data_IF_772275106092
#
_entry.id   IF_772275106092
#
_cell.length_a   1.000
_cell.length_b   1.000
_cell.length_c   1.000
_cell.angle_alpha   90.00
_cell.angle_beta   90.00
_cell.angle_gamma   90.00
#
_symmetry.space_group_name_H-M   'P 1'
#
loop_
_entity.id
_entity.type
_entity.pdbx_description
1 polymer ?
#
# COMPACT_ATOMS: atom_id res chain seq x y z
N UNK A 1 -27.75 -9.59 -18.20
CA UNK A 1 -27.72 -8.47 -19.23
C UNK A 1 -26.30 -7.95 -18.42
N UNK A 2 -24.71 -8.12 -18.06
CA UNK A 2 -24.41 -7.48 -17.23
C UNK A 2 -23.14 -7.64 -17.32
N UNK A 3 -22.56 -6.75 -18.75
CA UNK A 3 -21.46 -6.58 -19.62
C UNK A 3 -20.70 -5.29 -19.81
N UNK A 4 -21.64 -4.11 -18.63
CA UNK A 4 -20.68 -3.03 -18.96
C UNK A 4 -20.89 -2.22 -17.53
N UNK A 5 -19.55 -2.29 -16.79
CA UNK A 5 -18.77 -1.52 -15.57
C UNK A 5 -17.80 -2.31 -15.66
N UNK A 6 -16.68 -2.47 -16.30
CA UNK A 6 -15.28 -2.43 -15.92
C UNK A 6 -15.01 -1.36 -16.43
N UNK A 7 -15.07 0.42 -16.23
CA UNK A 7 -14.15 0.99 -16.01
C UNK A 7 -13.15 1.30 -16.31
N UNK A 8 -12.21 0.78 -17.10
CA UNK A 8 -10.59 1.03 -17.17
C UNK A 8 -10.28 2.27 -16.65
N UNK A 9 -9.62 2.30 -15.44
CA UNK A 9 -8.82 3.80 -14.72
C UNK A 9 -7.78 3.35 -15.43
N UNK A 10 -7.34 4.05 -16.91
CA UNK A 10 -6.60 4.69 -17.50
C UNK A 10 -5.92 5.73 -16.55
N UNK A 11 -4.92 5.85 -15.88
CA UNK A 11 -3.88 5.96 -15.17
C UNK A 11 -2.89 6.90 -16.50
N UNK A 12 -3.13 7.73 -16.97
CA UNK A 12 -2.34 8.34 -18.01
C UNK A 12 -0.92 8.76 -17.48
N UNK A 13 0.41 8.07 -17.43
CA UNK A 13 1.85 8.64 -16.77
C UNK A 13 2.09 9.48 -18.19
N UNK A 14 2.42 10.48 -18.30
CA UNK A 14 3.37 11.29 -19.36
C UNK A 14 4.45 10.92 -18.71
N UNK A 15 5.05 10.07 -19.66
CA UNK A 15 6.60 9.56 -19.43
C UNK A 15 7.80 10.92 -19.68
N UNK A 16 8.11 10.97 -19.32
CA UNK A 16 9.89 11.67 -19.04
C UNK A 16 10.54 11.02 -18.82
N UNK A 17 11.52 11.39 -20.01
CA UNK A 17 12.68 9.78 -20.16
C UNK A 17 13.54 9.96 -18.48
N UNK A 18 13.19 8.55 -17.53
CA UNK A 18 14.23 8.16 -16.67
C UNK A 18 15.47 8.57 -17.35
N UNK A 19 16.40 8.80 -16.63
CA UNK A 19 17.88 8.08 -16.28
C UNK A 19 18.00 7.20 -15.58
N UNK A 20 18.70 6.15 -15.92
CA UNK A 20 19.36 5.04 -15.12
C UNK A 20 19.70 5.60 -14.04
N UNK A 21 19.01 5.68 -13.13
CA UNK A 21 19.72 5.93 -11.88
C UNK A 21 20.51 4.74 -10.67
N UNK A 22 21.51 5.05 -10.35
CA UNK A 22 22.54 4.50 -9.79
C UNK A 22 22.14 2.95 -8.55
N UNK A 23 22.91 2.35 -8.80
CA UNK A 23 22.93 1.22 -7.88
C UNK A 23 22.30 1.11 -6.79
N UNK A 24 20.66 0.90 -6.66
CA UNK A 24 19.88 1.12 -5.83
C UNK A 24 20.81 0.70 -4.28
N UNK A 25 20.65 1.39 -3.23
CA UNK A 25 20.92 1.17 -2.17
C UNK A 25 20.22 -0.55 -1.73
N UNK A 26 21.25 -1.33 -0.88
CA UNK A 26 21.01 -2.60 -0.76
C UNK A 26 19.36 -2.79 0.48
N UNK A 27 19.20 -1.78 0.77
CA UNK A 27 18.06 -1.74 1.68
C UNK A 27 17.74 0.01 2.03
N UNK A 28 16.42 0.21 1.94
CA UNK A 28 16.34 1.72 2.58
C UNK A 28 15.19 1.73 4.00
N UNK A 29 14.96 2.65 5.00
CA UNK A 29 13.84 2.86 5.61
C UNK A 29 13.25 4.07 5.63
N UNK A 30 12.14 4.20 5.97
CA UNK A 30 11.76 5.51 5.23
C UNK A 30 10.41 5.56 6.72
N UNK A 31 9.62 6.98 6.21
CA UNK A 31 8.39 6.74 6.53
C UNK A 31 7.09 6.94 5.22
N UNK A 32 6.03 6.49 5.70
CA UNK A 32 4.75 6.49 4.62
C UNK A 32 3.26 7.22 5.16
N UNK A 33 3.10 8.23 4.79
CA UNK A 33 2.09 8.91 5.17
C UNK A 33 0.93 8.93 4.21
N UNK A 34 -0.40 8.41 5.06
CA UNK A 34 -1.17 7.97 3.82
C UNK A 34 -2.44 8.58 4.56
N UNK A 35 -3.49 8.64 3.64
CA UNK A 35 -4.70 9.44 3.60
C UNK A 35 -5.94 8.45 4.31
N UNK A 36 -5.60 7.26 4.64
CA UNK A 36 -6.44 5.56 4.55
C UNK A 36 -7.07 6.62 5.87
N UNK A 37 -8.88 6.11 5.35
CA UNK A 37 -10.07 6.47 6.35
C UNK A 37 -9.99 5.06 7.42
N UNK A 38 -9.59 5.04 8.84
CA UNK A 38 -9.73 4.10 10.13
C UNK A 38 -8.35 3.29 10.26
N UNK A 39 -7.22 4.00 9.72
CA UNK A 39 -5.73 3.39 10.14
C UNK A 39 -5.05 5.01 9.83
N UNK A 40 -4.26 4.59 10.99
CA UNK A 40 -3.39 5.84 11.48
C UNK A 40 -2.32 6.87 10.45
N UNK A 41 -2.25 7.76 9.94
CA UNK A 41 -1.70 8.46 8.77
C UNK A 41 -0.62 8.27 8.31
N UNK A 42 0.44 7.73 9.71
CA UNK A 42 2.02 7.49 9.75
C UNK A 42 2.66 6.50 9.97
N UNK A 43 3.18 5.62 9.00
CA UNK A 43 3.93 4.17 9.05
C UNK A 43 5.14 4.50 8.43
N UNK A 44 5.52 3.20 9.58
CA UNK A 44 7.13 3.18 9.10
C UNK A 44 7.49 2.15 7.55
N UNK A 45 7.98 2.21 7.18
CA UNK A 45 8.78 1.66 5.98
C UNK A 45 10.08 1.14 5.92
N UNK A 46 10.06 -0.18 5.32
CA UNK A 46 11.31 -0.69 4.82
C UNK A 46 11.44 -1.30 3.44
N UNK A 47 12.39 -1.52 2.90
CA UNK A 47 12.42 -2.33 1.68
C UNK A 47 13.51 -2.68 1.35
N UNK A 48 13.55 -2.89 0.26
CA UNK A 48 14.97 -3.90 -0.96
C UNK A 48 14.88 -3.61 -2.06
N UNK A 49 15.63 -3.63 -2.76
CA UNK A 49 15.98 -4.61 -3.96
C UNK A 49 15.67 -5.62 -4.15
N UNK A 50 14.87 -6.99 -5.10
CA UNK A 50 14.72 -8.05 -5.51
C UNK A 50 14.82 -8.10 -6.89
N UNK A 51 15.58 -8.56 -7.83
CA UNK A 51 15.71 -8.92 -9.25
C UNK A 51 15.26 -7.98 -10.20
N UNK A 52 15.05 -6.46 -9.54
CA UNK A 52 14.78 -5.33 -10.66
C UNK A 52 13.54 -4.71 -10.46
N UNK A 53 12.95 -5.80 -8.97
CA UNK A 53 11.74 -4.98 -8.38
C UNK A 53 12.29 -4.57 -6.94
N UNK A 54 11.37 -3.77 -6.30
CA UNK A 54 11.22 -2.99 -4.92
C UNK A 54 10.65 -4.09 -4.17
N UNK A 55 10.96 -4.92 -2.92
CA UNK A 55 9.80 -5.50 -2.44
C UNK A 55 9.81 -4.32 -0.97
N UNK A 56 8.94 -4.44 0.12
CA UNK A 56 8.49 -3.14 0.92
C UNK A 56 7.50 -4.05 1.70
N UNK A 57 7.89 -3.33 3.19
CA UNK A 57 7.25 -4.26 4.38
C UNK A 57 7.18 -2.50 4.92
N UNK A 58 5.49 -2.39 5.20
CA UNK A 58 5.23 -1.04 5.90
C UNK A 58 4.54 -1.87 7.49
N UNK A 59 4.80 -0.91 8.32
CA UNK A 59 4.17 -1.04 9.60
C UNK A 59 3.59 -0.11 10.19
N UNK A 60 2.27 -0.16 10.87
CA UNK A 60 1.72 0.76 11.90
C UNK A 60 2.23 0.98 13.08
N UNK A 61 3.28 1.91 13.33
CA UNK A 61 3.93 1.87 14.57
C UNK A 61 2.81 2.43 15.94
N UNK A 62 1.26 2.85 15.35
CA UNK A 62 0.81 3.35 16.13
C UNK A 62 -0.13 2.45 16.66
N UNK A 63 0.18 0.86 16.93
CA UNK A 63 -0.81 -0.18 17.49
C UNK A 63 -0.74 -0.15 19.38
N UNK A 64 0.40 0.08 19.40
CA UNK A 64 0.17 0.22 20.70
C UNK A 64 -0.44 1.36 21.36
N UNK A 65 -1.41 2.17 20.99
CA UNK A 65 -2.28 3.24 21.42
C UNK A 65 -3.81 2.80 21.48
N UNK A 66 -4.28 2.03 20.37
CA UNK A 66 -5.65 1.50 20.30
C UNK A 66 -5.85 -0.09 20.24
N UNK A 67 -4.06 -0.62 20.07
CA UNK A 67 -4.69 -1.91 19.90
C UNK A 67 -4.91 -2.31 17.93
N UNK A 68 -4.80 -1.35 17.36
CA UNK A 68 -5.47 -1.53 15.76
C UNK A 68 -4.49 -1.49 15.38
N UNK A 69 -3.96 -2.64 14.23
CA UNK A 69 -2.36 -2.62 13.78
C UNK A 69 -2.72 -2.86 11.77
N UNK A 70 -1.86 -2.57 10.94
CA UNK A 70 -2.11 -2.22 9.76
C UNK A 70 -0.70 -2.96 9.54
N UNK A 71 -0.32 -4.05 8.88
CA UNK A 71 0.98 -4.46 8.13
C UNK A 71 0.89 -4.54 6.37
N UNK A 72 2.12 -4.05 5.68
CA UNK A 72 1.77 -4.07 4.09
C UNK A 72 3.09 -5.14 3.84
N UNK A 73 3.24 -6.06 2.98
CA UNK A 73 4.05 -6.22 2.30
C UNK A 73 3.35 -6.48 0.08
N UNK A 74 4.58 -5.34 0.11
CA UNK A 74 3.82 -5.05 -1.53
C UNK A 74 5.63 -4.76 -2.46
N UNK A 75 5.15 -4.92 -3.75
CA UNK A 75 6.56 -4.88 -4.55
C UNK A 75 5.98 -4.03 -5.25
N UNK A 76 6.88 -2.82 -5.97
CA UNK A 76 7.22 -1.96 -7.32
C UNK A 76 7.64 -2.55 -7.92
N UNK A 77 6.77 -2.07 -9.05
CA UNK A 77 7.60 -2.63 -10.74
C UNK A 77 7.60 -1.70 -11.29
N UNK A 78 9.00 -1.23 -11.72
CA UNK A 78 8.97 -0.08 -12.37
C UNK A 78 8.80 0.31 -13.46
N UNK A 79 7.90 1.04 -13.61
CA UNK A 79 7.91 1.34 -15.57
C UNK A 79 7.72 2.93 -15.41
N UNK A 80 8.90 2.84 -16.35
CA UNK A 80 9.59 3.89 -16.83
C UNK A 80 9.34 5.33 -15.95
N UNK A 81 9.12 6.31 -15.75
CA UNK A 81 9.18 7.53 -14.50
C UNK A 81 8.23 6.83 -13.35
N UNK A 82 7.29 5.95 -13.42
CA UNK A 82 6.39 5.15 -12.06
C UNK A 82 6.45 4.01 -11.75
N UNK A 83 5.41 3.53 -10.91
CA UNK A 83 5.79 2.19 -10.46
C UNK A 83 4.21 1.45 -10.27
N UNK A 84 3.86 0.42 -10.82
CA UNK A 84 2.48 -0.64 -10.25
C UNK A 84 3.49 -1.44 -9.25
N UNK A 85 2.00 -0.80 -8.50
CA UNK A 85 2.06 -1.24 -6.91
C UNK A 85 1.24 -2.62 -6.90
N UNK A 86 1.68 -3.67 -6.41
CA UNK A 86 0.99 -4.70 -5.97
C UNK A 86 1.27 -5.82 -4.35
N UNK A 87 0.56 -5.88 -3.66
CA UNK A 87 1.17 -6.02 -2.20
C UNK A 87 -0.58 -6.89 -1.60
N UNK A 88 -0.52 -7.38 -0.30
CA UNK A 88 -1.06 -7.56 0.87
C UNK A 88 -0.86 -6.52 1.94
N UNK A 89 -2.16 -6.85 2.73
CA UNK A 89 -2.60 -5.80 3.87
C UNK A 89 -3.19 -6.60 4.58
N UNK A 90 -2.54 -6.88 6.25
CA UNK A 90 -3.62 -7.63 6.88
C UNK A 90 -3.87 -6.31 8.36
N UNK A 91 -4.75 -6.23 8.39
CA UNK A 91 -5.54 -5.39 9.42
C UNK A 91 -5.72 -6.20 10.55
N UNK A 92 -5.55 -5.42 11.84
CA UNK A 92 -6.09 -6.37 13.14
C UNK A 92 -6.65 -5.34 13.99
N UNK A 93 -8.12 -5.44 14.14
CA UNK A 93 -8.92 -5.02 15.04
C UNK A 93 -9.36 -5.87 16.40
N UNK A 94 -8.88 -4.97 17.09
CA UNK A 94 -8.95 -5.42 18.60
C UNK A 94 -10.52 -5.52 19.13
N UNK A 95 -11.23 -6.54 19.39
CA UNK A 95 -12.89 -6.54 20.38
C UNK A 95 -12.29 -6.93 21.80
N UNK A 96 -13.52 -6.36 22.43
CA UNK A 96 -13.49 -6.46 23.86
C UNK A 96 -12.68 -7.51 24.65
N UNK A 97 -13.28 -8.94 24.02
CA UNK A 97 -12.27 -9.93 24.74
C UNK A 97 -11.35 -10.99 23.41
N UNK A 98 -11.31 -10.50 22.20
CA UNK A 98 -10.48 -10.92 20.96
C UNK A 98 -10.35 -9.85 20.01
N UNK A 99 -9.81 -11.04 18.50
CA UNK A 99 -9.23 -9.86 17.79
C UNK A 99 -9.37 -10.34 16.09
N UNK A 100 -9.97 -9.50 15.46
CA UNK A 100 -10.59 -9.89 14.03
C UNK A 100 -9.58 -9.59 12.79
N UNK A 101 -8.99 -10.55 12.41
CA UNK A 101 -8.19 -9.76 10.95
C UNK A 101 -8.99 -9.49 9.77
N UNK A 102 -8.59 -9.01 8.93
CA UNK A 102 -8.74 -8.42 7.82
C UNK A 102 -7.41 -8.76 6.69
N UNK A 103 -7.90 -9.05 6.05
CA UNK A 103 -6.68 -9.70 4.99
C UNK A 103 -7.38 -8.52 3.06
N UNK A 104 -6.06 -8.01 2.87
CA UNK A 104 -6.98 -7.43 2.10
C UNK A 104 -5.77 -7.35 0.43
N UNK A 105 -6.18 -7.30 -0.88
CA UNK A 105 -5.33 -7.02 -1.94
C UNK A 105 -4.96 -5.28 -1.97
N UNK A 106 -3.90 -5.18 -2.41
CA UNK A 106 -3.55 -3.74 -2.82
C UNK A 106 -3.14 -3.74 -4.08
N UNK A 107 -3.59 -2.75 -4.83
CA UNK A 107 -3.07 -2.37 -6.38
C UNK A 107 -3.10 -0.86 -6.30
N UNK A 108 -1.87 -0.81 -7.06
CA UNK A 108 -1.74 1.09 -6.60
C UNK A 108 -0.75 1.67 -7.89
N UNK A 109 -0.10 2.64 -7.77
CA UNK A 109 0.42 3.18 -8.45
C UNK A 109 1.50 4.64 -8.19
N UNK A 110 2.82 4.53 -8.45
CA UNK A 110 3.90 5.62 -7.51
C UNK A 110 4.90 6.25 -8.33
N UNK A 111 4.89 7.82 -8.44
CA UNK A 111 5.83 8.16 -9.09
C UNK A 111 6.99 8.58 -7.87
N UNK A 112 8.22 8.83 -8.30
CA UNK A 112 9.37 9.84 -7.66
C UNK A 112 9.16 11.49 -7.90
N UNK A 113 9.33 12.07 -6.67
CA UNK A 113 9.05 13.75 -6.27
C UNK A 113 10.24 13.93 -6.24
N UNK A 114 10.61 14.57 -8.00
CA UNK A 114 12.38 14.87 -8.18
C UNK A 114 12.95 15.80 -7.30
N UNK A 115 11.78 17.11 -7.27
CA UNK A 115 12.14 17.97 -6.54
C UNK A 115 12.77 17.88 -4.79
N UNK A 116 12.13 16.97 -4.29
CA UNK A 116 12.45 16.75 -2.67
C UNK A 116 13.32 15.73 -2.98
N UNK A 117 13.74 14.96 -3.72
CA UNK A 117 14.88 13.46 -4.05
C UNK A 117 16.12 13.94 -3.71
N UNK A 118 17.08 13.40 -3.28
CA UNK A 118 18.30 13.40 -3.37
C UNK A 118 19.32 12.48 -3.42
N UNK A 119 20.74 12.26 -3.17
CA UNK A 119 21.29 11.16 -2.75
C UNK A 119 21.24 10.36 -1.26
N UNK A 120 20.26 11.03 -0.58
CA UNK A 120 20.29 10.26 1.01
C UNK A 120 18.98 10.03 1.20
N UNK A 121 17.97 11.37 0.45
CA UNK A 121 16.32 10.84 0.59
C UNK A 121 16.26 10.54 -1.00
N UNK A 122 15.45 9.60 -1.06
CA UNK A 122 14.04 9.06 -1.74
C UNK A 122 12.63 9.51 -1.61
N UNK A 123 11.97 10.95 -2.34
CA UNK A 123 10.71 11.36 -1.95
C UNK A 123 9.41 10.89 -3.15
N UNK A 124 8.57 9.92 -2.79
CA UNK A 124 7.69 9.77 -4.02
C UNK A 124 5.95 9.63 -3.54
N UNK A 125 5.35 9.67 -4.14
CA UNK A 125 3.95 9.25 -3.91
C UNK A 125 3.20 8.59 -4.95
N UNK A 126 2.00 8.81 -4.53
CA UNK A 126 1.01 7.19 -5.16
C UNK A 126 -0.42 7.17 -4.68
N UNK A 127 -1.25 6.65 -5.20
CA UNK A 127 -2.27 6.30 -4.93
C UNK A 127 -2.47 4.54 -4.84
N UNK A 128 -3.24 3.76 -3.73
CA UNK A 128 -3.39 2.61 -3.70
C UNK A 128 -4.45 2.35 -3.80
N UNK A 129 -5.24 1.30 -4.14
CA UNK A 129 -6.67 0.45 -3.95
C UNK A 129 -6.36 -0.22 -3.10
N UNK A 130 -7.11 -0.75 -1.59
CA UNK A 130 -7.03 -1.87 -0.87
C UNK A 130 -8.62 -2.31 -0.57
N UNK A 131 -8.59 -3.44 -1.30
CA UNK A 131 -9.63 -4.93 -1.26
C UNK A 131 -9.68 -5.45 -0.19
N UNK A 132 -10.45 -5.87 0.89
CA UNK A 132 -10.70 -6.87 1.51
C UNK A 132 -11.04 -7.82 0.83
N UNK A 133 -10.19 -9.09 1.51
CA UNK A 133 -10.68 -10.50 0.79
C UNK A 133 -10.84 -11.28 1.39
N UNK A 134 -11.08 -11.24 2.85
CA UNK A 134 -11.63 -12.05 4.02
C UNK A 134 -11.34 -11.40 5.27
N UNK A 135 -12.38 -11.26 5.83
CA UNK A 135 -12.36 -11.36 7.39
C UNK A 135 -12.39 -12.51 8.44
N UNK A 136 -11.75 -12.33 9.39
CA UNK A 136 -11.87 -13.78 10.40
C UNK A 136 -11.33 -13.79 11.76
N UNK A 137 -11.50 -14.41 12.37
CA UNK A 137 -10.87 -14.19 13.88
C UNK A 137 -12.18 -13.53 15.02
N UNK A 138 -12.03 -13.40 16.05
CA UNK A 138 -13.18 -12.94 16.96
C UNK A 138 -14.27 -13.43 16.84
N UNK A 139 -14.43 -14.39 17.31
CA UNK A 139 -15.34 -15.38 17.67
C UNK A 139 -16.40 -15.01 16.48
N UNK A 140 -16.23 -14.29 15.01
CA UNK A 140 -16.93 -13.74 14.26
C UNK A 140 -16.85 -15.07 13.41
N UNK A 141 -18.18 -15.37 12.62
CA UNK A 141 -18.23 -16.04 11.01
C UNK A 141 -17.15 -15.32 10.38
N UNK A 142 -15.99 -16.46 9.51
CA UNK A 142 -15.50 -15.94 8.44
C UNK A 142 -16.12 -15.51 7.14
N UNK A 143 -15.70 -14.26 6.52
CA UNK A 143 -16.35 -13.96 5.99
C UNK A 143 -15.39 -13.39 4.82
N UNK A 144 -16.00 -13.83 3.33
CA UNK A 144 -14.99 -13.63 2.13
C UNK A 144 -15.77 -12.66 1.48
N UNK A 145 -14.80 -11.92 0.62
CA UNK A 145 -15.50 -10.97 -0.11
C UNK A 145 -16.62 -11.49 -1.15
N UNK A 146 -17.75 -10.65 -1.29
CA UNK A 146 -18.92 -11.42 -2.35
C UNK A 146 -19.24 -9.97 -3.01
N UNK A 147 -18.80 -9.75 -3.74
CA UNK A 147 -18.97 -8.71 -4.71
C UNK A 147 -20.90 -8.92 -5.53
N UNK A 148 -21.49 -9.89 -5.12
CA UNK A 148 -22.81 -10.14 -5.39
C UNK A 148 -23.52 -9.04 -4.46
N UNK A 149 -22.64 -8.85 -3.42
CA UNK A 149 -24.03 -8.12 -2.34
C UNK A 149 -23.56 -6.70 -2.42
N UNK A 150 -24.54 -5.80 -2.43
CA UNK A 150 -24.30 -4.61 -2.54
C UNK A 150 -23.71 -3.97 -1.26
N UNK A 151 -24.23 -4.51 -0.12
CA UNK A 151 -23.35 -4.22 1.37
C UNK A 151 -21.87 -4.78 1.39
N UNK A 152 -21.26 -5.37 0.19
CA UNK A 152 -20.09 -5.91 0.26
C UNK A 152 -18.96 -4.55 -0.75
N UNK A 153 -19.77 -3.55 -1.09
CA UNK A 153 -18.64 -2.87 -2.12
C UNK A 153 -18.41 -1.87 -1.64
N UNK A 154 -18.88 -1.01 -0.22
CA UNK A 154 -18.64 0.49 0.50
C UNK A 154 -17.57 -0.17 1.63
N UNK A 155 -17.94 -1.22 2.33
CA UNK A 155 -16.66 -2.02 3.38
C UNK A 155 -15.59 -2.55 3.30
N UNK A 156 -15.38 -2.94 1.91
CA UNK A 156 -14.34 -3.40 1.26
C UNK A 156 -13.12 -2.80 0.47
N UNK A 157 -13.43 -1.77 -0.03
CA UNK A 157 -12.99 -1.01 -0.83
C UNK A 157 -12.29 0.32 -0.45
N UNK A 158 -10.98 0.19 0.09
CA UNK A 158 -10.44 1.82 0.56
C UNK A 158 -9.46 2.24 -0.60
N UNK A 159 -9.79 3.83 -0.73
CA UNK A 159 -8.85 4.61 -1.81
C UNK A 159 -7.77 5.20 -0.69
N UNK A 160 -6.63 5.65 -0.86
CA UNK A 160 -5.55 6.29 -0.24
C UNK A 160 -4.80 6.79 -1.28
N UNK A 161 -4.70 7.76 -1.11
CA UNK A 161 -2.79 8.33 -1.61
C UNK A 161 -1.97 8.32 -0.15
N UNK A 162 -0.54 8.14 -0.85
CA UNK A 162 0.57 8.73 0.02
C UNK A 162 1.92 9.13 -0.39
N UNK A 163 2.19 9.37 0.37
CA UNK A 163 3.69 10.01 0.06
C UNK A 163 4.82 9.55 0.96
N UNK A 164 6.05 9.30 0.36
CA UNK A 164 6.85 8.31 1.29
C UNK A 164 8.35 8.69 1.06
N UNK A 165 8.96 8.71 1.79
CA UNK A 165 10.22 9.44 2.24
C UNK A 165 11.31 8.27 2.60
N UNK A 166 12.09 7.71 2.13
CA UNK A 166 12.94 7.07 2.01
C UNK A 166 14.34 7.20 2.48
N UNK A 167 15.44 6.83 3.48
CA UNK A 167 16.39 7.22 3.50
C UNK A 167 17.35 5.78 2.79
N UNK A 168 18.39 6.02 2.14
CA UNK A 168 19.20 5.09 1.59
C UNK A 168 20.10 4.58 2.26
N UNK A 169 20.78 3.54 2.70
CA UNK A 169 22.09 3.44 3.30
C UNK A 169 23.13 3.82 2.29
N UNK A 170 23.91 4.67 2.86
CA UNK A 170 25.36 4.61 2.78
C UNK A 170 26.31 3.46 2.60
#
# INVERSE_FOLDING_TARGET
MYRTLLSLVVLVVIAAPVRAESELPAWHAGLNLRTELGTHPIRVEGGLPVAGLELNLVVDPMFWTDGQTDSDLWVAIPVRSAAVLAGWRTTTIPLLDSTQWHQKLLIGAGAGIEGLSNHWLRASWGVELATVVVKHGGDLPTDWVDFGKPSGYLDLVNFAMFVRFDYASL
#
